data_IF_087087739631
#
_entry.id   IF_087087739631
#
_cell.length_a   1.000
_cell.length_b   1.000
_cell.length_c   1.000
_cell.angle_alpha   90.00
_cell.angle_beta   90.00
_cell.angle_gamma   90.00
#
_symmetry.space_group_name_H-M   'P 1'
#
loop_
_entity.id
_entity.type
_entity.pdbx_description
1 polymer ?
#
# COMPACT_ATOMS: atom_id res chain seq x y z
N UNK A 1 44.21 -42.82 36.54
CA UNK A 1 43.54 -41.34 37.03
C UNK A 1 44.16 -40.36 36.07
N UNK A 2 43.34 -39.70 35.38
CA UNK A 2 43.86 -38.49 34.97
C UNK A 2 45.00 -37.79 34.49
N UNK A 3 44.93 -37.50 32.69
CA UNK A 3 44.97 -36.21 32.27
C UNK A 3 47.08 -35.96 32.08
N UNK A 4 47.62 -35.96 31.23
CA UNK A 4 47.30 -35.72 29.21
C UNK A 4 46.41 -34.69 29.15
N UNK A 5 47.03 -33.80 27.99
CA UNK A 5 46.85 -32.34 27.05
C UNK A 5 47.10 -31.07 28.20
N UNK A 6 47.83 -30.60 28.21
CA UNK A 6 47.19 -29.03 27.65
C UNK A 6 48.87 -28.14 27.68
N UNK A 7 49.48 -28.63 26.42
CA UNK A 7 50.92 -27.81 25.84
C UNK A 7 50.77 -27.94 24.34
N UNK A 8 49.80 -27.45 23.55
CA UNK A 8 49.46 -27.39 22.38
C UNK A 8 48.61 -26.38 21.73
N UNK A 9 48.91 -25.36 21.98
CA UNK A 9 48.48 -23.52 21.81
C UNK A 9 48.79 -22.49 21.73
N UNK A 10 50.32 -22.35 21.89
CA UNK A 10 50.87 -20.79 22.01
C UNK A 10 51.84 -21.20 21.41
N UNK A 11 51.94 -22.29 20.18
CA UNK A 11 52.75 -22.15 18.73
C UNK A 11 52.03 -22.05 17.26
N UNK A 12 51.00 -21.16 17.35
CA UNK A 12 50.48 -21.05 15.93
C UNK A 12 50.00 -19.80 16.10
N UNK A 13 50.63 -18.83 16.39
CA UNK A 13 49.94 -17.51 17.10
C UNK A 13 51.22 -16.54 16.10
N UNK A 14 52.36 -16.55 15.22
CA UNK A 14 53.16 -15.86 14.61
C UNK A 14 54.17 -16.82 13.28
N UNK A 15 52.87 -16.80 12.06
CA UNK A 15 53.60 -17.01 10.65
C UNK A 15 52.36 -17.16 9.78
N UNK A 16 52.28 -15.98 9.51
CA UNK A 16 51.87 -15.77 8.49
C UNK A 16 51.12 -14.47 7.71
N UNK A 17 52.30 -13.37 7.92
CA UNK A 17 51.87 -12.00 6.83
C UNK A 17 52.06 -12.52 5.85
N UNK A 18 51.15 -12.39 4.71
CA UNK A 18 51.64 -12.17 3.21
C UNK A 18 50.86 -13.81 2.57
N UNK A 19 49.62 -13.62 2.11
CA UNK A 19 49.24 -13.77 0.85
C UNK A 19 48.02 -13.13 0.52
N UNK A 20 47.96 -12.73 -0.59
CA UNK A 20 46.76 -11.60 -1.86
C UNK A 20 45.58 -12.40 -1.43
N UNK A 21 44.44 -12.61 -1.17
CA UNK A 21 43.28 -12.96 -2.03
C UNK A 21 41.98 -11.44 -1.73
N UNK A 22 41.78 -10.81 -2.61
CA UNK A 22 40.58 -9.90 -2.65
C UNK A 22 39.65 -11.15 -2.34
N UNK A 23 39.18 -11.17 -1.56
CA UNK A 23 38.27 -11.68 -0.81
C UNK A 23 36.81 -10.79 -1.26
N UNK A 24 36.40 -11.37 -2.68
CA UNK A 24 35.06 -10.51 -2.45
C UNK A 24 34.07 -11.13 -2.13
N UNK A 25 33.12 -10.30 -1.33
CA UNK A 25 32.56 -10.57 -0.45
C UNK A 25 31.27 -10.61 -1.37
N UNK A 26 31.10 -12.25 -1.28
CA UNK A 26 30.12 -12.85 -2.31
C UNK A 26 28.73 -12.44 -1.17
N UNK A 27 27.94 -11.60 -1.12
CA UNK A 27 27.18 -10.72 -0.41
C UNK A 27 25.99 -11.99 -0.51
N UNK A 28 25.42 -11.82 0.91
CA UNK A 28 24.84 -13.34 1.58
C UNK A 28 23.75 -13.64 0.65
N UNK A 29 23.52 -14.83 0.33
CA UNK A 29 22.76 -15.50 -0.64
C UNK A 29 20.86 -15.48 -0.46
N UNK A 30 20.43 -15.24 -1.52
CA UNK A 30 19.12 -14.66 -0.93
C UNK A 30 18.15 -15.69 -1.94
N UNK A 31 17.92 -17.21 -1.80
CA UNK A 31 17.41 -18.04 -3.14
C UNK A 31 18.48 -18.43 -3.89
N UNK A 32 19.59 -18.62 -3.49
CA UNK A 32 20.81 -18.82 -4.28
C UNK A 32 21.62 -17.96 -5.53
N UNK A 33 20.99 -15.97 -5.49
CA UNK A 33 20.88 -15.25 -5.54
C UNK A 33 22.18 -14.40 -5.12
N UNK A 34 22.93 -13.46 -5.51
CA UNK A 34 24.17 -12.57 -4.93
C UNK A 34 23.00 -11.39 -4.40
N UNK A 35 23.19 -11.16 -3.34
CA UNK A 35 22.09 -10.09 -2.81
C UNK A 35 23.23 -8.79 -2.83
N UNK A 36 22.22 -7.62 -3.98
CA UNK A 36 22.73 -6.33 -4.19
C UNK A 36 22.68 -5.15 -2.73
N UNK A 37 23.71 -4.73 -2.73
CA UNK A 37 24.21 -3.50 -1.76
C UNK A 37 22.90 -2.69 -1.84
N UNK A 38 22.80 -2.60 -0.12
CA UNK A 38 21.34 -1.42 -0.21
C UNK A 38 20.33 -1.88 -0.52
N UNK A 39 19.95 -3.03 -1.40
CA UNK A 39 18.86 -4.04 -1.07
C UNK A 39 17.70 -4.54 -0.13
N UNK A 40 16.47 -4.47 0.44
CA UNK A 40 16.07 -5.44 1.09
C UNK A 40 14.86 -6.59 0.60
N UNK A 41 14.78 -7.62 1.10
CA UNK A 41 14.19 -7.99 0.57
C UNK A 41 13.25 -8.80 1.54
N UNK A 42 12.64 -8.06 2.98
CA UNK A 42 11.92 -8.00 4.18
C UNK A 42 11.64 -6.73 4.05
N UNK A 43 10.44 -6.63 4.85
CA UNK A 43 9.96 -5.67 5.21
C UNK A 43 10.53 -5.49 6.40
N UNK A 44 10.91 -4.18 7.37
CA UNK A 44 11.94 -3.82 8.21
C UNK A 44 11.00 -3.27 9.20
N UNK A 45 12.26 -4.13 10.55
CA UNK A 45 11.12 -3.91 11.82
C UNK A 45 11.16 -2.34 12.12
N UNK A 46 9.64 -2.26 12.65
CA UNK A 46 8.62 -1.02 12.63
C UNK A 46 9.30 -0.11 13.31
N UNK A 47 9.99 1.66 12.87
CA UNK A 47 10.34 2.63 14.29
C UNK A 47 8.93 3.11 14.56
N UNK A 48 8.00 2.88 15.01
CA UNK A 48 7.11 3.23 15.28
C UNK A 48 5.56 2.12 15.52
N UNK A 49 5.02 2.47 16.37
CA UNK A 49 3.29 1.85 16.11
C UNK A 49 2.68 2.21 15.54
N UNK A 50 2.78 3.79 15.00
CA UNK A 50 1.96 4.39 14.46
C UNK A 50 1.44 3.67 12.83
N UNK A 51 0.34 4.33 12.11
CA UNK A 51 -0.25 3.92 10.89
C UNK A 51 0.77 4.54 10.22
N UNK A 52 1.32 3.57 8.95
CA UNK A 52 2.66 3.41 7.88
C UNK A 52 1.74 3.24 6.66
N UNK A 53 2.64 3.86 5.30
CA UNK A 53 2.51 3.43 4.08
C UNK A 53 4.23 2.80 4.23
N UNK A 54 4.05 1.84 3.91
CA UNK A 54 5.55 0.40 3.50
C UNK A 54 5.62 0.74 1.84
N UNK A 55 6.59 1.06 1.06
CA UNK A 55 6.66 0.84 -0.03
C UNK A 55 7.61 -0.59 -0.42
N UNK A 56 6.81 -0.90 -1.85
CA UNK A 56 7.46 -2.16 -2.35
C UNK A 56 7.51 -2.39 -3.89
N UNK A 57 8.75 -2.32 -4.18
CA UNK A 57 8.86 -2.52 -5.75
C UNK A 57 9.17 -4.11 -6.47
N UNK A 58 8.24 -4.33 -6.85
CA UNK A 58 7.14 -5.56 -7.28
C UNK A 58 7.98 -6.04 -8.77
N UNK A 59 8.67 -7.00 -9.32
CA UNK A 59 8.93 -7.82 -10.55
C UNK A 59 8.51 -8.80 -10.93
N UNK A 60 7.88 -9.52 -11.47
CA UNK A 60 7.75 -10.47 -12.67
C UNK A 60 8.92 -11.29 -12.48
N UNK A 61 8.52 -13.00 -12.47
CA UNK A 61 9.75 -13.68 -12.69
C UNK A 61 10.24 -13.57 -14.08
N UNK A 62 11.62 -13.61 -13.66
CA UNK A 62 12.10 -13.56 -15.33
C UNK A 62 12.37 -11.80 -15.43
N UNK A 63 11.13 -11.20 -15.25
CA UNK A 63 11.52 -9.50 -15.24
C UNK A 63 12.96 -9.09 -15.49
N UNK A 64 13.01 -7.82 -16.36
CA UNK A 64 14.29 -7.15 -16.21
C UNK A 64 14.00 -6.45 -14.89
N UNK A 65 15.27 -6.42 -13.94
CA UNK A 65 15.05 -5.48 -12.52
C UNK A 65 15.84 -4.30 -13.11
N UNK A 66 15.00 -3.13 -13.05
CA UNK A 66 15.73 -2.24 -13.44
C UNK A 66 15.86 -1.36 -12.17
N UNK A 67 16.29 -1.75 -11.00
CA UNK A 67 16.57 -1.40 -9.67
C UNK A 67 16.01 -0.32 -8.74
N UNK A 68 14.38 -0.11 -9.36
CA UNK A 68 14.11 1.53 -8.58
C UNK A 68 14.09 1.70 -7.47
N UNK A 69 14.21 1.03 -6.00
CA UNK A 69 14.50 0.25 -4.80
C UNK A 69 15.74 1.14 -4.66
N UNK A 70 16.56 0.95 -5.49
CA UNK A 70 18.65 0.98 -5.23
C UNK A 70 19.01 2.19 -5.69
N UNK A 71 17.95 2.55 -6.94
CA UNK A 71 18.81 3.33 -7.56
C UNK A 71 18.32 5.06 -7.57
N UNK A 72 17.54 4.67 -6.37
CA UNK A 72 16.91 6.78 -6.17
C UNK A 72 15.88 6.99 -7.09
N UNK A 73 15.53 6.56 -7.86
CA UNK A 73 14.17 6.94 -8.50
C UNK A 73 12.78 6.81 -8.16
N UNK A 74 12.47 5.90 -7.43
CA UNK A 74 11.01 5.66 -6.34
C UNK A 74 11.10 6.22 -5.51
N UNK A 75 12.20 6.63 -4.71
CA UNK A 75 12.77 7.52 -3.48
C UNK A 75 12.27 8.74 -4.36
N UNK A 76 12.31 9.45 -4.96
CA UNK A 76 12.70 10.94 -5.34
C UNK A 76 10.47 10.89 -5.77
N UNK A 77 10.24 10.04 -6.56
CA UNK A 77 9.04 10.02 -6.72
C UNK A 77 8.05 9.87 -4.90
N UNK A 78 8.50 9.10 -4.45
CA UNK A 78 8.08 9.08 -2.95
C UNK A 78 7.92 10.66 -2.30
N UNK A 79 8.94 10.90 -2.19
CA UNK A 79 9.19 12.03 -1.82
C UNK A 79 8.27 13.64 -2.29
N UNK A 80 8.53 13.98 -3.97
CA UNK A 80 7.35 14.19 -4.50
C UNK A 80 5.92 14.11 -4.33
N UNK A 81 5.14 12.91 -4.13
CA UNK A 81 4.21 12.26 -3.53
C UNK A 81 3.72 13.46 -2.98
N UNK A 82 4.76 13.28 -1.57
CA UNK A 82 4.45 14.37 0.02
C UNK A 82 4.30 15.55 -0.08
N UNK A 83 5.38 16.12 -1.21
CA UNK A 83 5.41 17.51 -1.59
C UNK A 83 4.20 17.59 -1.73
N UNK A 84 3.24 17.71 -2.72
CA UNK A 84 2.27 17.60 -3.50
C UNK A 84 1.09 17.26 -2.45
N UNK A 85 0.98 16.54 -1.62
CA UNK A 85 0.47 16.31 -0.92
C UNK A 85 -0.12 17.55 0.39
N UNK A 86 1.09 18.08 0.75
CA UNK A 86 1.74 19.04 1.94
C UNK A 86 1.28 20.37 1.07
N UNK A 87 1.22 20.56 -0.12
CA UNK A 87 0.54 22.12 -0.77
C UNK A 87 -0.89 21.27 -0.93
N UNK A 88 -1.41 20.30 -1.67
CA UNK A 88 -2.43 20.36 -1.52
C UNK A 88 -3.61 20.21 -0.44
N UNK A 89 -3.35 19.76 0.76
CA UNK A 89 -3.91 20.38 1.78
C UNK A 89 -3.49 22.03 2.33
N UNK A 90 -2.68 21.86 2.24
CA UNK A 90 -2.55 23.55 2.66
C UNK A 90 -3.07 24.70 1.90
N UNK A 91 -3.25 24.64 0.71
CA UNK A 91 -4.44 25.03 -0.28
C UNK A 91 -5.15 24.56 -0.19
N UNK A 92 -6.10 23.87 0.79
CA UNK A 92 -7.85 23.30 0.72
C UNK A 92 -8.32 24.48 1.63
N UNK A 93 -9.37 24.71 0.81
CA UNK A 93 -10.08 26.04 2.00
C UNK A 93 -11.11 25.73 2.96
N UNK A 94 -11.38 24.47 2.59
CA UNK A 94 -12.58 23.39 3.48
C UNK A 94 -11.49 22.99 4.57
N UNK A 95 -10.56 22.82 4.66
CA UNK A 95 -9.60 21.85 5.57
C UNK A 95 -9.64 22.59 6.87
N UNK A 96 -9.02 22.31 7.89
CA UNK A 96 -7.98 23.35 9.34
C UNK A 96 -7.16 23.76 9.03
N UNK A 97 -6.77 24.13 7.66
CA UNK A 97 -5.70 24.91 7.77
C UNK A 97 -4.09 24.26 7.96
N UNK A 98 -4.29 23.12 8.14
CA UNK A 98 -3.45 22.68 8.86
C UNK A 98 -2.65 21.60 7.52
N UNK A 99 -1.91 22.10 6.78
CA UNK A 99 -0.71 21.53 5.99
C UNK A 99 -0.49 19.77 6.79
N UNK A 100 -0.70 18.94 5.52
CA UNK A 100 -0.85 17.29 6.09
C UNK A 100 0.30 16.85 5.08
N UNK A 101 0.92 15.83 5.48
CA UNK A 101 1.55 14.77 4.49
C UNK A 101 1.21 13.37 4.44
N UNK A 102 1.39 12.61 3.94
CA UNK A 102 1.29 10.46 4.31
C UNK A 102 2.52 10.68 5.34
N UNK A 103 2.11 9.82 6.39
CA UNK A 103 2.91 8.87 7.19
C UNK A 103 4.32 7.54 6.48
N UNK A 104 5.11 7.89 5.64
CA UNK A 104 5.87 7.11 5.44
C UNK A 104 6.60 6.41 6.36
N UNK A 105 6.32 4.87 6.09
CA UNK A 105 7.60 3.95 6.94
C UNK A 105 8.88 4.38 6.46
N UNK A 106 10.00 3.70 7.53
CA UNK A 106 11.26 4.44 7.31
C UNK A 106 11.70 3.02 8.42
N UNK A 107 13.06 2.95 8.29
CA UNK A 107 13.96 2.47 8.54
C UNK A 107 14.78 2.58 9.74
N UNK A 108 15.46 2.40 11.02
CA UNK A 108 16.70 2.62 11.69
C UNK A 108 16.81 3.87 11.35
N UNK A 109 17.98 3.90 10.17
CA UNK A 109 18.45 4.84 9.78
C UNK A 109 17.73 5.75 8.87
N UNK A 110 16.80 6.18 9.31
CA UNK A 110 16.33 6.95 9.41
C UNK A 110 15.63 7.05 7.29
N UNK A 111 16.13 6.43 6.46
CA UNK A 111 15.78 6.21 5.03
C UNK A 111 14.45 5.33 5.03
N UNK A 112 13.55 5.43 3.49
CA UNK A 112 12.62 5.12 3.59
C UNK A 112 12.81 3.23 3.55
N UNK A 113 11.50 2.91 4.15
CA UNK A 113 11.90 1.30 4.00
C UNK A 113 10.89 1.22 3.02
N UNK A 114 12.13 -0.04 2.01
CA UNK A 114 11.24 -0.37 0.18
C UNK A 114 11.77 -1.73 0.13
N UNK A 115 10.53 -2.46 0.59
CA UNK A 115 11.07 -3.94 -0.03
C UNK A 115 10.99 -4.70 -1.36
N UNK A 116 12.15 -4.94 -2.22
CA UNK A 116 12.25 -5.57 -3.31
C UNK A 116 11.76 -7.36 -3.41
N UNK A 117 10.31 -7.32 -3.87
CA UNK A 117 9.33 -8.34 -4.33
C UNK A 117 9.40 -9.07 -5.53
N UNK A 118 10.47 -10.44 -5.49
CA UNK A 118 10.45 -11.26 -6.79
C UNK A 118 9.43 -11.67 -6.73
N UNK A 119 8.18 -11.67 -7.74
CA UNK A 119 7.26 -12.46 -7.48
C UNK A 119 8.02 -14.02 -8.41
N UNK A 120 6.93 -14.82 -8.30
CA UNK A 120 7.22 -16.52 -9.09
C UNK A 120 6.12 -16.67 -10.18
N UNK A 121 5.75 -15.87 -10.81
CA UNK A 121 4.59 -15.63 -11.82
C UNK A 121 5.51 -14.48 -12.85
N UNK A 122 5.47 -15.59 -14.43
CA UNK A 122 6.07 -14.73 -15.71
C UNK A 122 4.70 -13.27 -15.77
N UNK A 123 5.45 -12.03 -16.43
CA UNK A 123 4.31 -11.30 -17.01
C UNK A 123 2.90 -11.74 -17.61
N UNK A 124 3.24 -13.19 -18.39
CA UNK A 124 2.04 -13.71 -19.55
C UNK A 124 1.43 -14.30 -18.31
N UNK A 125 1.81 -15.31 -17.38
CA UNK A 125 0.85 -15.86 -16.12
C UNK A 125 0.17 -14.91 -15.12
N UNK A 126 0.50 -13.89 -14.64
CA UNK A 126 -0.05 -12.83 -14.23
C UNK A 126 -1.20 -12.28 -15.11
N UNK A 127 -1.13 -12.11 -16.35
CA UNK A 127 -2.55 -11.37 -17.21
C UNK A 127 -2.46 -9.94 -17.27
N UNK A 128 -4.01 -9.53 -17.33
CA UNK A 128 -4.82 -8.15 -16.76
C UNK A 128 -4.74 -7.76 -15.42
N UNK A 129 -4.90 -8.71 -14.60
CA UNK A 129 -5.52 -8.79 -12.97
C UNK A 129 -4.28 -9.42 -12.41
N UNK A 130 -3.70 -8.70 -12.46
CA UNK A 130 -1.94 -8.59 -11.72
C UNK A 130 -2.33 -8.54 -10.19
N UNK A 131 -2.54 -7.10 -10.29
CA UNK A 131 -3.25 -7.33 -9.23
C UNK A 131 -3.65 -8.10 -7.67
N UNK A 132 -4.64 -8.98 -8.40
CA UNK A 132 -5.80 -9.67 -7.88
C UNK A 132 -4.67 -10.97 -7.65
N UNK A 133 -3.35 -11.22 -8.02
CA UNK A 133 -2.32 -11.98 -7.62
C UNK A 133 -0.95 -11.40 -6.50
N UNK A 134 -0.65 -10.00 -6.25
CA UNK A 134 0.19 -9.53 -5.93
C UNK A 134 -0.14 -9.32 -4.79
N UNK A 135 -1.17 -8.65 -4.13
CA UNK A 135 -1.40 -8.66 -2.83
C UNK A 135 -1.79 -10.04 -2.20
N UNK A 136 -2.12 -10.73 -2.48
CA UNK A 136 -2.30 -12.43 -1.77
C UNK A 136 -0.87 -12.65 -1.42
N UNK A 137 0.38 -12.37 -2.77
CA UNK A 137 1.26 -12.84 -2.53
C UNK A 137 2.09 -12.09 -1.46
N UNK A 138 1.70 -10.78 -1.26
CA UNK A 138 2.44 -10.08 -0.34
C UNK A 138 2.17 -10.43 0.89
N UNK A 139 0.52 -10.77 1.04
CA UNK A 139 0.01 -10.94 2.86
C UNK A 139 0.81 -12.59 2.87
N UNK A 140 0.75 -13.89 1.96
CA UNK A 140 0.44 -14.98 2.01
C UNK A 140 2.54 -15.06 2.41
N UNK A 141 2.92 -14.80 1.26
CA UNK A 141 4.50 -15.34 1.10
C UNK A 141 5.48 -14.08 1.74
N UNK A 142 5.21 -12.68 1.78
CA UNK A 142 6.06 -12.06 2.34
C UNK A 142 5.42 -11.17 3.71
N UNK A 143 4.41 -12.11 3.99
CA UNK A 143 4.47 -11.93 5.71
C UNK A 143 3.64 -10.30 6.15
N UNK A 144 2.94 -9.46 4.65
CA UNK A 144 2.73 -7.75 4.97
C UNK A 144 1.65 -8.07 5.81
N UNK A 145 1.38 -8.44 6.79
CA UNK A 145 -0.18 -8.59 7.20
C UNK A 145 -0.63 -7.62 8.22
N UNK A 146 0.57 -6.47 8.40
CA UNK A 146 -0.13 -5.35 9.64
C UNK A 146 -0.80 -4.35 8.71
N UNK A 147 -1.92 -4.50 9.85
CA UNK A 147 -2.76 -3.82 9.51
C UNK A 147 -3.02 -2.22 9.55
N UNK A 148 -1.86 -2.08 10.34
CA UNK A 148 -1.51 -0.49 10.58
C UNK A 148 -0.78 -0.25 9.52
N UNK A 149 -0.54 -0.75 8.19
CA UNK A 149 0.37 -0.74 6.90
C UNK A 149 -0.42 -0.46 5.91
N UNK A 150 -0.70 0.72 5.14
CA UNK A 150 -0.76 0.30 4.02
C UNK A 150 0.65 0.06 3.14
N UNK A 151 0.25 -1.33 2.08
CA UNK A 151 1.53 -1.85 1.63
C UNK A 151 1.09 -1.04 -0.17
N UNK A 152 2.21 -0.41 -0.47
CA UNK A 152 2.03 0.45 -1.57
C UNK A 152 3.20 0.03 -2.76
N UNK A 153 3.52 -0.62 -3.38
CA UNK A 153 3.54 -1.07 -4.69
C UNK A 153 3.61 -0.46 -6.20
N UNK A 154 5.12 -0.50 -6.26
CA UNK A 154 5.64 0.42 -7.38
C UNK A 154 6.00 -0.94 -8.33
N UNK A 155 5.10 -1.36 -9.44
CA UNK A 155 5.21 -2.75 -10.12
C UNK A 155 5.44 -2.69 -11.15
N UNK A 156 6.86 -3.04 -11.20
CA UNK A 156 7.49 -2.96 -13.25
C UNK A 156 6.84 -4.15 -13.84
N UNK A 157 5.77 -4.51 -13.98
CA UNK A 157 4.74 -5.19 -15.28
C UNK A 157 3.65 -4.44 -15.67
N UNK A 158 3.58 -4.81 -16.62
CA UNK A 158 2.65 -3.99 -17.55
C UNK A 158 0.94 -4.29 -17.42
N UNK A 159 -0.11 -3.67 -17.14
CA UNK A 159 -1.17 -3.63 -16.93
C UNK A 159 -2.08 -3.03 -17.17
N UNK A 160 -3.60 -3.62 -17.68
CA UNK A 160 -4.90 -2.14 -18.07
C UNK A 160 -4.47 -1.36 -17.70
N UNK A 161 -4.64 -1.03 -16.75
CA UNK A 161 -4.48 0.27 -15.70
C UNK A 161 -3.77 1.04 -15.56
N UNK A 162 -2.95 2.16 -14.83
CA UNK A 162 -1.99 2.80 -14.53
C UNK A 162 -1.56 2.82 -12.79
N UNK A 163 -3.03 2.25 -12.13
CA UNK A 163 -3.28 2.05 -11.02
C UNK A 163 -4.31 1.25 -10.52
N UNK A 164 -4.00 0.25 -9.29
CA UNK A 164 -5.26 -0.10 -8.81
C UNK A 164 -4.87 0.10 -7.28
N UNK A 165 -6.29 -0.02 -6.26
CA UNK A 165 -6.09 0.11 -5.11
C UNK A 165 -6.98 -0.52 -4.17
N UNK A 166 -6.81 -0.59 -3.42
CA UNK A 166 -8.05 -0.82 -2.38
C UNK A 166 -7.82 -0.51 -0.62
N UNK A 167 -8.32 -0.93 0.41
CA UNK A 167 -7.63 0.03 1.89
C UNK A 167 -6.79 -1.16 2.23
N UNK A 168 -5.83 -0.91 2.48
CA UNK A 168 -3.95 -1.89 2.76
C UNK A 168 -3.35 -2.19 1.62
N UNK A 169 -3.76 -2.03 0.84
CA UNK A 169 -3.02 -2.88 -0.93
C UNK A 169 -2.87 -1.64 -1.65
N UNK A 170 -2.33 -1.22 -2.31
CA UNK A 170 -2.15 -0.26 -3.77
C UNK A 170 -1.19 -0.50 -4.75
N UNK A 171 -1.06 -0.16 -5.47
CA UNK A 171 -0.01 -0.62 -7.00
C UNK A 171 -0.14 0.52 -7.95
N UNK A 172 0.87 0.97 -8.35
CA UNK A 172 1.20 1.84 -9.40
C UNK A 172 2.25 1.04 -10.45
N UNK A 173 1.22 1.04 -11.82
CA UNK A 173 2.17 0.14 -12.28
C UNK A 173 2.95 0.67 -13.83
N UNK A 174 4.75 0.49 -13.20
CA UNK A 174 5.24 1.33 -13.84
C UNK A 174 5.92 1.33 -15.57
N UNK A 175 5.22 0.12 -16.55
CA UNK A 175 5.26 -0.13 -17.61
C UNK A 175 4.34 0.37 -18.11
N UNK A 176 2.79 0.88 -18.04
CA UNK A 176 1.48 1.46 -18.10
C UNK A 176 1.51 2.39 -18.62
N UNK A 177 0.98 2.80 -19.90
CA UNK A 177 1.63 4.02 -21.24
C UNK A 177 0.80 5.42 -20.62
N UNK A 178 -0.22 5.19 -19.25
CA UNK A 178 -0.83 5.82 -18.76
C UNK A 178 0.05 6.58 -17.40
N UNK A 179 1.78 6.36 -17.35
CA UNK A 179 2.89 6.30 -16.52
C UNK A 179 4.02 6.99 -17.20
N UNK A 180 4.16 7.57 -18.04
CA UNK A 180 4.99 7.64 -19.33
C UNK A 180 6.45 8.09 -18.31
N UNK A 181 5.93 8.86 -17.28
CA UNK A 181 7.40 10.04 -16.79
C UNK A 181 7.22 9.60 -15.17
N UNK A 182 8.01 10.84 -14.55
CA UNK A 182 8.36 10.47 -12.81
C UNK A 182 6.55 11.67 -12.98
N UNK A 183 6.34 12.23 -13.34
CA UNK A 183 5.36 13.22 -13.15
C UNK A 183 3.49 12.85 -12.68
N UNK A 184 3.64 11.70 -13.88
CA UNK A 184 2.90 10.94 -14.21
C UNK A 184 2.55 9.69 -12.92
N UNK A 185 3.69 9.48 -12.60
CA UNK A 185 4.02 8.36 -11.33
C UNK A 185 3.51 8.88 -10.03
N UNK A 186 3.95 10.44 -9.97
CA UNK A 186 3.40 11.07 -8.72
C UNK A 186 2.22 11.03 -8.98
N UNK A 187 1.44 11.24 -9.82
CA UNK A 187 -0.10 11.63 -9.80
C UNK A 187 -1.37 10.90 -9.61
N UNK A 188 -0.67 9.35 -9.97
CA UNK A 188 -1.01 8.24 -10.37
C UNK A 188 -1.29 7.30 -8.90
N UNK A 189 -0.08 7.26 -8.02
CA UNK A 189 0.77 7.22 -7.21
C UNK A 189 -0.28 7.68 -5.72
N UNK A 190 -0.50 8.69 -5.99
CA UNK A 190 -1.42 10.08 -4.97
C UNK A 190 -2.57 9.44 -5.22
N UNK A 191 -3.38 9.48 -6.36
CA UNK A 191 -4.53 8.69 -6.90
C UNK A 191 -5.07 7.90 -5.75
N UNK A 192 -4.03 6.34 -6.27
CA UNK A 192 -4.08 5.48 -5.87
C UNK A 192 -4.30 5.65 -4.06
N UNK A 193 -3.45 6.32 -3.70
CA UNK A 193 -3.13 6.32 -2.42
C UNK A 193 -4.19 6.92 -1.60
N UNK A 194 -5.07 8.11 -2.30
CA UNK A 194 -6.31 8.34 -1.69
C UNK A 194 -7.73 7.20 -1.68
N UNK A 195 -7.61 6.24 -2.65
CA UNK A 195 -8.02 5.02 -2.50
C UNK A 195 -7.76 3.83 -1.38
N UNK A 196 -6.65 4.04 -1.07
CA UNK A 196 -5.80 3.30 0.26
C UNK A 196 -6.88 3.58 1.26
N UNK A 197 -6.88 5.24 1.43
CA UNK A 197 -7.60 5.49 2.50
C UNK A 197 -8.82 5.81 2.88
N UNK A 198 -9.80 4.99 1.67
CA UNK A 198 -11.20 5.15 2.02
C UNK A 198 -11.54 6.18 0.92
N UNK A 199 -10.76 6.69 0.32
CA UNK A 199 -11.95 7.82 -0.32
C UNK A 199 -12.11 7.28 -2.00
N UNK A 200 -13.56 8.41 -2.58
CA UNK A 200 -14.38 7.42 -3.13
C UNK A 200 -15.46 7.23 -2.18
N UNK A 201 -15.89 8.02 -1.48
CA UNK A 201 -17.33 7.30 -0.72
C UNK A 201 -18.46 7.65 -1.03
N UNK A 202 -19.34 6.82 -1.06
CA UNK A 202 -20.98 7.28 -1.91
C UNK A 202 -21.48 7.78 -1.02
N UNK A 203 -21.21 8.48 0.11
CA UNK A 203 -22.09 9.46 0.81
C UNK A 203 -21.60 10.93 0.71
N UNK A 204 -20.78 11.12 -0.34
CA UNK A 204 -20.29 12.25 -1.16
C UNK A 204 -21.32 12.20 -2.40
N UNK A 205 -22.08 13.19 -2.06
CA UNK A 205 -23.04 13.27 -3.19
C UNK A 205 -22.58 13.63 -4.92
N UNK A 206 -20.96 13.99 -5.09
CA UNK A 206 -20.53 14.09 -6.02
C UNK A 206 -19.53 13.12 -6.43
N UNK A 207 -19.33 12.12 -5.96
CA UNK A 207 -18.73 10.76 -5.79
C UNK A 207 -19.88 9.69 -6.74
N UNK A 208 -19.76 8.82 -7.42
CA UNK A 208 -19.94 7.98 -8.52
C UNK A 208 -20.60 6.53 -7.59
N UNK A 209 -22.18 6.55 -7.25
CA UNK A 209 -22.48 5.39 -6.51
C UNK A 209 -22.86 4.36 -7.59
N UNK A 210 -23.58 2.79 -6.81
CA UNK A 210 -23.55 2.03 -7.11
C UNK A 210 -25.06 2.53 -7.08
N UNK A 211 -25.93 3.26 -6.74
CA UNK A 211 -27.84 3.22 -7.33
C UNK A 211 -27.61 4.09 -8.38
N UNK A 212 -26.45 4.53 -8.70
CA UNK A 212 -26.07 5.25 -10.33
C UNK A 212 -25.88 4.20 -11.46
N UNK A 213 -26.21 2.79 -11.46
CA UNK A 213 -25.41 1.91 -11.51
C UNK A 213 -23.84 2.13 -11.93
N UNK A 214 -23.36 2.75 -11.03
CA UNK A 214 -21.30 3.54 -10.89
C UNK A 214 -21.40 2.79 -9.94
N UNK A 215 -19.29 2.21 -10.27
CA UNK A 215 -19.21 1.48 -8.96
C UNK A 215 -17.63 2.19 -9.43
N UNK A 216 -16.87 3.24 -9.76
CA UNK A 216 -15.67 4.02 -10.29
C UNK A 216 -15.20 4.18 -8.74
N UNK A 217 -15.96 4.69 -7.81
CA UNK A 217 -15.38 5.61 -6.58
C UNK A 217 -15.14 6.86 -7.02
N UNK A 218 -15.58 7.58 -7.88
CA UNK A 218 -15.03 8.23 -8.89
C UNK A 218 -15.75 9.29 -8.55
N UNK A 219 -15.38 11.01 -8.74
CA UNK A 219 -15.95 11.86 -9.51
C UNK A 219 -16.87 11.45 -10.17
N UNK A 220 -17.82 12.29 -10.16
CA UNK A 220 -19.31 12.57 -11.33
C UNK A 220 -19.03 13.09 -12.34
N UNK A 221 -18.03 14.19 -11.87
CA UNK A 221 -17.50 15.06 -12.89
C UNK A 221 -15.58 14.92 -13.40
N UNK A 222 -15.29 14.45 -14.28
CA UNK A 222 -14.41 13.83 -14.50
C UNK A 222 -13.52 15.24 -15.30
N UNK A 223 -14.00 16.37 -15.51
CA UNK A 223 -13.30 17.55 -15.67
C UNK A 223 -12.68 18.19 -14.84
N UNK A 224 -13.07 17.98 -13.83
CA UNK A 224 -12.69 18.68 -12.67
C UNK A 224 -11.35 17.72 -11.85
N UNK A 225 -10.36 18.17 -12.54
CA UNK A 225 -8.69 17.52 -12.20
C UNK A 225 -8.18 17.89 -10.47
N UNK A 226 -9.60 16.95 -10.17
CA UNK A 226 -9.06 16.86 -8.50
C UNK A 226 -7.99 15.48 -8.55
N UNK A 227 -7.31 15.02 -7.30
CA UNK A 227 -6.27 14.31 -7.38
C UNK A 227 -7.18 12.82 -7.49
N UNK A 228 -9.02 12.57 -6.96
CA UNK A 228 -9.62 11.55 -7.11
C UNK A 228 -9.58 11.69 -8.92
N UNK A 229 -9.12 12.45 -9.63
CA UNK A 229 -9.18 13.01 -11.42
C UNK A 229 -7.83 12.88 -11.78
N UNK A 230 -7.10 12.41 -11.12
CA UNK A 230 -5.27 12.51 -11.19
C UNK A 230 -5.22 13.70 -11.70
N UNK A 231 -5.10 14.70 -10.83
CA UNK A 231 -4.58 15.99 -10.63
C UNK A 231 -4.21 16.54 -9.45
N UNK A 232 -3.65 17.68 -9.47
CA UNK A 232 -3.20 17.83 -7.35
C UNK A 232 -4.04 17.88 -6.91
N UNK A 233 -5.10 18.92 -6.86
CA UNK A 233 -5.58 19.43 -5.70
C UNK A 233 -7.13 18.32 -4.95
N UNK A 234 -7.01 18.84 -4.03
CA UNK A 234 -7.38 17.43 -3.29
C UNK A 234 -9.37 17.92 -3.15
N UNK A 235 -9.88 18.97 -3.29
CA UNK A 235 -11.42 19.31 -3.77
C UNK A 235 -11.76 18.95 -2.29
N UNK A 236 -13.27 18.59 -2.34
CA UNK A 236 -14.06 18.17 -1.46
C UNK A 236 -14.19 17.10 -0.95
N UNK A 237 -13.11 16.50 -1.53
CA UNK A 237 -12.97 14.72 -0.87
C UNK A 237 -11.94 14.83 0.58
N UNK A 238 -11.41 16.07 0.86
CA UNK A 238 -10.14 15.88 1.97
C UNK A 238 -11.30 16.56 3.17
N UNK A 239 -12.14 17.86 3.05
CA UNK A 239 -12.58 18.00 3.81
C UNK A 239 -13.83 18.65 3.11
N UNK A 240 -15.03 18.30 4.14
CA UNK A 240 -16.67 18.55 3.77
C UNK A 240 -17.18 18.77 5.18
N UNK A 241 -18.61 19.01 5.23
CA UNK A 241 -19.70 19.09 6.25
C UNK A 241 -20.76 18.15 6.22
N UNK A 242 -20.48 17.05 5.60
CA UNK A 242 -21.36 15.99 5.44
C UNK A 242 -21.13 14.90 6.41
N UNK A 243 -22.23 14.87 7.47
CA UNK A 243 -22.58 14.29 8.30
C UNK A 243 -22.40 12.69 8.30
N UNK A 244 -21.75 12.07 9.55
CA UNK A 244 -21.75 10.79 9.56
C UNK A 244 -20.77 10.24 7.94
N UNK A 245 -20.05 10.91 7.93
CA UNK A 245 -19.08 10.64 6.02
C UNK A 245 -17.72 11.23 6.64
N UNK A 246 -16.86 10.01 6.11
CA UNK A 246 -15.75 10.12 6.07
C UNK A 246 -14.77 11.40 5.02
N UNK A 247 -13.48 11.90 5.69
CA UNK A 247 -12.81 12.73 5.03
C UNK A 247 -11.77 12.65 5.00
N UNK A 248 -10.79 12.69 4.19
CA UNK A 248 -9.52 12.53 4.02
C UNK A 248 -8.22 13.28 4.86
N UNK A 249 -9.19 14.63 5.63
CA UNK A 249 -7.96 14.74 6.46
C UNK A 249 -8.45 14.79 7.79
N UNK A 250 -9.10 13.54 8.11
CA UNK A 250 -8.93 12.78 9.23
C UNK A 250 -8.07 11.34 9.38
N UNK A 251 -7.92 10.60 7.81
CA UNK A 251 -7.51 9.88 7.93
C UNK A 251 -6.03 9.33 9.14
N UNK A 252 -5.96 8.35 9.83
CA UNK A 252 -4.80 8.12 10.95
C UNK A 252 -3.39 8.08 9.54
N UNK A 253 -3.68 8.12 8.72
CA UNK A 253 -2.25 7.83 7.90
C UNK A 253 -1.57 9.34 7.47
N UNK A 254 -2.27 10.21 7.77
CA UNK A 254 -2.04 11.60 7.71
C UNK A 254 -1.13 12.40 9.05
N UNK A 255 -0.04 13.36 8.82
CA UNK A 255 0.71 13.85 9.61
C UNK A 255 0.81 15.33 9.32
N UNK A 256 0.07 15.81 10.62
CA UNK A 256 -0.23 15.55 12.04
C UNK A 256 -1.24 15.30 11.64
N UNK A 257 -1.86 13.84 12.65
CA UNK A 257 -2.73 13.14 12.48
C UNK A 257 -4.38 14.07 12.93
N UNK A 258 -5.54 13.87 12.28
CA UNK A 258 -6.64 14.57 13.36
C UNK A 258 -6.79 14.43 14.68
N UNK A 259 -7.32 15.46 15.17
CA UNK A 259 -8.05 15.43 16.56
C UNK A 259 -8.89 14.39 16.88
N UNK A 260 -9.82 13.96 15.73
CA UNK A 260 -11.14 12.84 15.55
C UNK A 260 -10.68 12.23 14.46
N UNK A 261 -9.37 11.16 14.27
CA UNK A 261 -8.78 10.34 13.05
C UNK A 261 -10.02 8.98 12.85
N UNK A 262 -9.91 8.83 11.33
CA UNK A 262 -10.78 6.97 11.13
C UNK A 262 -9.18 6.31 10.67
N UNK A 263 -9.72 5.10 11.13
CA UNK A 263 -9.18 4.05 10.42
C UNK A 263 -9.49 3.40 8.87
N UNK A 264 -9.33 3.37 7.73
CA UNK A 264 -9.90 3.06 6.31
C UNK A 264 -9.84 1.53 6.82
N UNK A 265 -9.32 0.33 7.28
CA UNK A 265 -9.40 -0.72 7.77
C UNK A 265 -10.84 -0.81 8.77
N UNK A 266 -10.80 -0.33 9.74
CA UNK A 266 -11.87 -0.29 10.44
C UNK A 266 -13.18 -0.40 9.35
N UNK A 267 -13.33 0.26 8.66
CA UNK A 267 -14.63 1.31 8.10
C UNK A 267 -14.67 0.34 6.96
N UNK A 268 -13.58 -0.22 5.53
CA UNK A 268 -14.05 -0.83 4.72
C UNK A 268 -13.47 -2.18 5.36
N UNK A 269 -12.67 -2.48 5.61
CA UNK A 269 -12.13 -3.99 5.73
C UNK A 269 -13.18 -5.06 7.02
N UNK A 270 -13.53 -4.29 7.56
CA UNK A 270 -14.45 -4.39 9.24
C UNK A 270 -15.48 -4.12 9.26
N UNK A 271 -16.07 -2.99 8.44
CA UNK A 271 -17.56 -2.38 8.93
C UNK A 271 -18.17 -1.85 9.97
N UNK A 272 -17.28 -1.73 10.83
CA UNK A 272 -16.53 -0.97 12.09
C UNK A 272 -16.81 0.16 11.71
N UNK A 273 -18.22 1.03 11.36
CA UNK A 273 -19.02 2.42 10.97
C UNK A 273 -18.17 3.62 12.19
N UNK A 274 -18.67 3.15 13.39
CA UNK A 274 -18.78 4.15 14.51
C UNK A 274 -19.72 5.09 14.21
N UNK A 275 -18.83 6.57 13.98
CA UNK A 275 -20.12 7.77 13.75
C UNK A 275 -19.95 7.98 12.28
N UNK A 276 -19.62 6.88 11.46
CA UNK A 276 -19.32 7.35 10.25
C UNK A 276 -20.57 5.90 9.46
N UNK A 277 -22.16 6.25 10.07
CA UNK A 277 -22.76 5.99 9.72
C UNK A 277 -23.97 5.82 8.47
N UNK A 278 -23.13 7.15 7.98
CA UNK A 278 -24.49 7.52 6.69
C UNK A 278 -25.09 6.46 6.50
N UNK A 279 -26.80 6.93 5.65
CA UNK A 279 -27.71 6.36 5.68
C UNK A 279 -27.19 5.55 4.08
N UNK A 280 -25.83 5.90 3.20
CA UNK A 280 -26.07 5.22 1.97
C UNK A 280 -24.69 4.02 1.97
N UNK A 281 -24.25 4.47 3.20
CA UNK A 281 -23.31 3.18 3.85
C UNK A 281 -23.82 2.32 4.52
N UNK A 282 -25.05 2.49 5.54
CA UNK A 282 -26.09 1.53 5.70
C UNK A 282 -26.70 0.61 4.59
N UNK A 283 -27.18 1.29 4.06
CA UNK A 283 -28.14 0.69 2.65
C UNK A 283 -26.95 -0.27 1.78
N UNK A 284 -25.83 0.03 1.41
CA UNK A 284 -24.97 -0.82 1.21
C UNK A 284 -25.03 -2.36 2.07
N UNK A 285 -24.45 -1.90 2.78
CA UNK A 285 -24.01 -3.29 3.89
C UNK A 285 -25.71 -4.12 3.81
N UNK A 286 -26.63 -3.46 4.40
CA UNK A 286 -27.81 -4.20 4.46
C UNK A 286 -28.06 -4.67 3.81
N UNK A 287 -27.87 -4.82 2.01
CA UNK A 287 -27.76 -5.11 1.18
C UNK A 287 -27.06 -5.98 0.90
N UNK A 288 -25.76 -6.10 1.10
CA UNK A 288 -25.21 -7.24 1.04
C UNK A 288 -25.28 -8.28 2.30
N UNK A 289 -25.68 -8.00 3.82
CA UNK A 289 -26.28 -9.16 4.88
C UNK A 289 -27.04 -9.87 4.30
N UNK A 290 -28.24 -8.81 3.35
CA UNK A 290 -29.45 -9.38 2.69
C UNK A 290 -29.16 -10.33 1.52
N UNK A 291 -27.83 -9.95 0.91
CA UNK A 291 -27.47 -11.11 0.13
C UNK A 291 -27.05 -12.24 0.19
N UNK A 292 -27.02 -11.79 1.65
CA UNK A 292 -25.21 -13.21 2.37
C UNK A 292 -23.58 -13.18 1.53
N UNK A 293 -23.86 -12.73 0.67
CA UNK A 293 -23.17 -12.52 -0.53
C UNK A 293 -21.95 -10.90 -0.59
N UNK A 294 -20.62 -10.80 -0.82
CA UNK A 294 -19.96 -9.98 -1.03
C UNK A 294 -20.40 -9.76 -2.91
N UNK A 295 -20.85 -8.60 -3.29
CA UNK A 295 -20.36 -7.95 -4.41
C UNK A 295 -19.55 -7.01 -4.61
N UNK A 296 -18.69 -6.67 -5.49
CA UNK A 296 -17.80 -5.75 -5.50
C UNK A 296 -18.38 -4.40 -6.33
N UNK A 297 -19.52 -5.01 -6.88
CA UNK A 297 -20.46 -3.43 -7.65
C UNK A 297 -21.65 -2.93 -6.39
N UNK A 298 -21.74 -3.52 -5.23
CA UNK A 298 -22.17 -2.84 -4.18
C UNK A 298 -20.90 -2.75 -3.46
N UNK A 299 -20.88 -1.27 -3.46
CA UNK A 299 -20.09 -0.93 -2.45
C UNK A 299 -20.32 0.58 -1.93
N UNK A 300 -19.56 1.01 -0.76
CA UNK A 300 -19.76 2.54 -0.50
C UNK A 300 -19.14 3.18 -0.59
N UNK A 301 -17.64 2.05 -0.84
CA UNK A 301 -16.63 3.01 -1.32
C UNK A 301 -15.19 1.88 -1.69
N UNK A 302 -14.23 2.08 -1.65
CA UNK A 302 -13.04 1.18 -1.80
C UNK A 302 -12.90 -0.29 -1.37
N UNK A 303 -12.62 -0.77 -2.32
CA UNK A 303 -12.86 -2.22 -1.46
C UNK A 303 -11.96 -2.79 -0.19
N UNK A 304 -11.76 -3.68 0.40
CA UNK A 304 -10.64 -4.04 1.24
C UNK A 304 -9.74 -5.05 0.63
N UNK A 305 -8.44 -4.51 0.69
CA UNK A 305 -7.47 -5.23 0.01
C UNK A 305 -6.82 -6.72 0.71
N UNK A 306 -7.40 -6.68 2.04
CA UNK A 306 -6.93 -7.99 2.89
C UNK A 306 -8.87 -8.87 2.93
N UNK A 307 -9.46 -8.92 1.88
CA UNK A 307 -10.78 -9.70 1.40
C UNK A 307 -10.15 -11.16 0.44
N UNK A 308 -10.03 -11.96 1.32
CA UNK A 308 -10.50 -13.35 0.72
C UNK A 308 -11.14 -13.33 -0.52
N UNK A 309 -10.59 -13.08 -1.33
CA UNK A 309 -11.93 -13.56 -2.66
C UNK A 309 -12.20 -14.92 -3.41
N UNK A 310 -11.22 -15.60 -2.69
CA UNK A 310 -11.63 -17.25 -2.97
C UNK A 310 -12.31 -17.75 -2.01
N UNK A 311 -12.80 -17.16 -0.54
CA UNK A 311 -13.84 -17.88 0.33
C UNK A 311 -15.17 -17.64 -0.57
N UNK A 312 -16.03 -18.59 0.37
CA UNK A 312 -17.19 -18.64 -0.50
C UNK A 312 -18.13 -17.27 -0.06
N UNK A 313 -19.65 -17.48 -0.21
CA UNK A 313 -20.59 -15.95 -0.99
C UNK A 313 -20.19 -15.16 -0.19
N UNK A 314 -20.11 -15.11 1.11
CA UNK A 314 -19.79 -13.57 1.91
C UNK A 314 -18.63 -13.06 2.12
N UNK A 315 -18.64 -12.47 3.34
CA UNK A 315 -17.07 -11.46 3.55
C UNK A 315 -16.15 -11.58 4.24
N UNK A 316 -15.37 -12.26 3.81
CA UNK A 316 -13.99 -12.96 4.41
C UNK A 316 -12.85 -12.07 4.37
N UNK A 317 -12.07 -12.01 5.39
CA UNK A 317 -10.66 -11.62 5.22
C UNK A 317 -9.31 -12.52 5.63
N UNK A 318 -8.65 -12.21 4.96
CA UNK A 318 -7.39 -13.75 4.83
C UNK A 318 -7.00 -13.77 6.10
N UNK A 319 -7.29 -15.54 6.67
CA UNK A 319 -6.55 -16.38 7.52
C UNK A 319 -8.08 -16.10 8.91
N UNK A 320 -9.02 -15.72 7.94
CA UNK A 320 -10.44 -15.15 9.18
C UNK A 320 -11.60 -16.35 8.67
N UNK A 321 -12.51 -16.85 9.49
CA UNK A 321 -13.34 -18.10 9.53
C UNK A 321 -14.57 -17.03 9.38
N UNK A 322 -14.96 -15.88 10.41
CA UNK A 322 -15.84 -15.18 10.56
C UNK A 322 -16.27 -14.06 9.05
N UNK A 323 -17.44 -14.43 9.12
CA UNK A 323 -18.68 -13.55 7.78
C UNK A 323 -18.50 -12.21 8.65
N UNK A 324 -17.85 -11.31 7.79
CA UNK A 324 -18.12 -9.75 8.42
C UNK A 324 -19.21 -9.21 8.38
N UNK A 325 -20.00 -9.86 7.39
CA UNK A 325 -21.59 -9.27 7.08
C UNK A 325 -22.22 -10.09 8.07
N UNK A 326 -22.25 -10.79 8.81
CA UNK A 326 -22.85 -11.44 10.27
C UNK A 326 -22.53 -10.70 11.24
N UNK A 327 -21.21 -9.96 11.36
CA UNK A 327 -21.11 -9.24 12.62
C UNK A 327 -21.05 -7.39 12.98
N UNK A 328 -21.42 -7.41 11.31
CA UNK A 328 -22.03 -5.79 10.84
C UNK A 328 -23.11 -5.45 11.36
#
# INVERSE_FOLDING_TARGET
MKNLIIVISILLTVLLLGCTEKGVYVGDLKDGEPQKSGRFYEDQPDVTDDHQIHFNYVIAKGAEDREWDINGKMEKIIYEMNKVMLKATASNNEGDGIARKYKFDYREDGKLDITFVKLDKTFKQLGSEANNYISPFLYFKKGMKNKKKTYFNFVDIDAPDGGSASVGFGSLFLRNKSVPNDYRKVIIGLHELLHTQGMGYNCMPWIRSYEEGNHSNHLKDYDQRTMLNAGEKLGKIYAHNIDNCPQLMDSVYLSPTSNDPYDPYQINCLFKLGKYDHPNFLRVLDRLKKDGRYNWKIRFGPSCGFRDQNKGPGYFLYESNTNILETY
#
